data_IF_979947025674
#
_entry.id   IF_979947025674
#
_cell.length_a   1.000
_cell.length_b   1.000
_cell.length_c   1.000
_cell.angle_alpha   90.00
_cell.angle_beta   90.00
_cell.angle_gamma   90.00
#
_symmetry.space_group_name_H-M   'P 1'
#
loop_
_entity.id
_entity.type
_entity.pdbx_description
1 polymer ?
#
# COMPACT_ATOMS: atom_id res chain seq x y z
N UNK A 1 -13.69 5.12 6.56
CA UNK A 1 -12.54 6.33 5.69
C UNK A 1 -12.07 5.32 4.24
N UNK A 2 -12.25 4.32 4.29
CA UNK A 2 -11.72 3.73 3.20
C UNK A 2 -12.29 3.96 2.06
N UNK A 3 -13.60 3.73 2.56
CA UNK A 3 -14.68 3.87 1.41
C UNK A 3 -14.94 5.20 0.79
N UNK A 4 -14.65 6.25 1.83
CA UNK A 4 -14.96 7.66 1.32
C UNK A 4 -13.59 8.32 0.59
N UNK A 5 -12.45 7.52 1.07
CA UNK A 5 -11.44 7.86 0.25
C UNK A 5 -11.38 7.46 -1.60
N UNK A 6 -12.11 6.50 -1.55
CA UNK A 6 -12.44 5.65 -2.92
C UNK A 6 -13.67 6.26 -3.71
N UNK A 7 -14.64 7.14 -3.03
CA UNK A 7 -15.75 7.79 -3.34
C UNK A 7 -15.44 8.73 -4.52
N UNK A 8 -14.36 9.40 -4.68
CA UNK A 8 -14.34 10.57 -5.61
C UNK A 8 -13.42 9.67 -6.98
N UNK A 9 -13.21 8.61 -6.77
CA UNK A 9 -12.91 7.81 -8.05
C UNK A 9 -14.29 7.11 -8.16
N UNK A 10 -15.02 7.88 -9.50
CA UNK A 10 -16.08 7.24 -10.31
C UNK A 10 -15.24 5.86 -10.73
N UNK A 11 -15.41 4.62 -9.93
CA UNK A 11 -14.86 3.45 -10.56
C UNK A 11 -15.86 2.91 -12.02
N UNK A 12 -15.62 3.88 -12.89
CA UNK A 12 -16.22 3.05 -14.15
C UNK A 12 -16.13 1.88 -14.40
N UNK A 13 -17.24 1.19 -13.50
CA UNK A 13 -17.18 -0.63 -13.85
C UNK A 13 -17.13 -0.66 -15.29
N UNK A 14 -16.10 -1.85 -15.41
CA UNK A 14 -16.20 -2.62 -16.88
C UNK A 14 -17.83 -3.08 -17.16
N UNK A 15 -18.13 -2.27 -18.11
CA UNK A 15 -19.41 -2.63 -18.32
C UNK A 15 -19.66 -3.90 -19.56
N UNK A 16 -18.23 -4.42 -19.93
CA UNK A 16 -17.82 -5.53 -21.14
C UNK A 16 -16.46 -6.49 -20.52
N UNK A 17 -16.84 -7.66 -21.27
CA UNK A 17 -15.41 -7.98 -21.32
C UNK A 17 -15.68 -8.83 -19.86
N UNK A 18 -14.29 -9.97 -19.56
CA UNK A 18 -14.05 -10.87 -18.45
C UNK A 18 -14.33 -9.88 -17.15
N UNK A 19 -13.78 -8.23 -16.91
CA UNK A 19 -13.56 -7.90 -15.75
C UNK A 19 -15.43 -7.70 -15.55
N UNK A 20 -16.30 -7.81 -15.96
CA UNK A 20 -18.18 -7.46 -16.19
C UNK A 20 -18.40 -8.33 -15.35
N UNK A 21 -18.03 -9.91 -16.65
CA UNK A 21 -18.30 -10.90 -16.19
C UNK A 21 -18.48 -11.90 -15.18
N UNK A 22 -16.81 -11.37 -14.58
CA UNK A 22 -16.26 -11.76 -12.89
C UNK A 22 -17.05 -10.94 -11.99
N UNK A 23 -17.51 -9.70 -12.38
CA UNK A 23 -17.66 -8.80 -11.52
C UNK A 23 -19.47 -8.84 -11.30
N UNK A 24 -20.20 -9.59 -11.98
CA UNK A 24 -21.09 -10.01 -11.97
C UNK A 24 -21.13 -11.48 -11.38
N UNK A 25 -20.46 -12.49 -11.61
CA UNK A 25 -20.70 -13.69 -10.88
C UNK A 25 -20.48 -13.18 -9.34
N UNK A 26 -19.19 -12.12 -9.00
CA UNK A 26 -18.76 -12.15 -7.61
C UNK A 26 -20.28 -11.11 -6.86
N UNK A 27 -20.93 -10.56 -7.95
CA UNK A 27 -22.37 -9.86 -7.33
C UNK A 27 -23.13 -11.03 -6.55
N UNK A 28 -23.60 -11.91 -7.80
CA UNK A 28 -24.32 -13.12 -7.66
C UNK A 28 -23.89 -14.31 -6.65
N UNK A 29 -22.61 -14.45 -6.35
CA UNK A 29 -22.34 -15.60 -5.51
C UNK A 29 -21.83 -15.28 -4.41
N UNK A 30 -21.19 -14.04 -4.23
CA UNK A 30 -20.53 -13.83 -3.16
C UNK A 30 -18.51 -13.55 -3.52
N UNK A 31 -18.32 -13.85 -2.06
CA UNK A 31 -16.54 -14.78 -2.28
C UNK A 31 -16.49 -16.03 -3.01
N UNK A 32 -15.57 -15.92 -4.15
CA UNK A 32 -15.25 -17.22 -5.14
C UNK A 32 -13.99 -17.72 -5.10
N UNK A 33 -13.76 -18.85 -5.38
CA UNK A 33 -12.21 -18.88 -5.97
C UNK A 33 -12.06 -18.39 -7.91
N UNK A 34 -10.68 -18.75 -8.03
CA UNK A 34 -10.40 -18.47 -9.36
C UNK A 34 -11.12 -19.45 -10.24
N UNK A 35 -10.62 -21.03 -9.79
CA UNK A 35 -11.73 -21.75 -10.62
C UNK A 35 -13.35 -21.60 -10.60
N UNK A 36 -13.93 -21.05 -9.78
CA UNK A 36 -15.73 -20.85 -9.86
C UNK A 36 -15.71 -19.73 -10.75
N UNK A 37 -15.22 -18.84 -10.38
CA UNK A 37 -15.28 -17.64 -11.64
C UNK A 37 -14.87 -18.07 -12.71
N UNK A 38 -13.96 -18.47 -13.40
CA UNK A 38 -14.15 -19.32 -14.60
C UNK A 38 -15.33 -19.99 -15.16
N UNK A 39 -15.61 -21.27 -14.16
CA UNK A 39 -16.74 -21.65 -14.63
C UNK A 39 -17.88 -21.31 -14.58
N UNK A 40 -18.32 -20.28 -13.73
CA UNK A 40 -19.07 -19.16 -13.55
C UNK A 40 -19.41 -18.27 -14.93
N UNK A 41 -18.31 -17.89 -15.08
CA UNK A 41 -17.83 -16.51 -16.10
C UNK A 41 -18.11 -17.42 -17.50
N UNK A 42 -18.05 -18.63 -17.91
CA UNK A 42 -17.92 -18.97 -19.24
C UNK A 42 -16.01 -19.33 -19.76
N UNK A 43 -15.28 -17.79 -18.97
CA UNK A 43 -13.76 -17.19 -19.71
C UNK A 43 -12.80 -18.57 -19.23
N UNK A 44 -11.56 -18.55 -20.08
CA UNK A 44 -10.28 -19.15 -20.14
C UNK A 44 -10.21 -18.66 -18.81
N UNK A 45 -8.83 -19.41 -18.15
CA UNK A 45 -8.13 -19.13 -16.99
C UNK A 45 -7.28 -17.60 -17.06
N UNK A 46 -6.82 -17.40 -18.18
CA UNK A 46 -6.00 -16.25 -19.00
C UNK A 46 -6.86 -14.98 -18.90
N UNK A 47 -8.01 -15.37 -19.11
CA UNK A 47 -8.96 -14.10 -19.40
C UNK A 47 -9.54 -13.59 -17.73
N UNK A 48 -9.39 -14.90 -16.67
CA UNK A 48 -9.74 -14.33 -15.86
C UNK A 48 -8.55 -13.43 -14.79
N UNK A 49 -7.49 -13.93 -15.22
CA UNK A 49 -6.52 -13.33 -14.68
C UNK A 49 -6.28 -12.15 -14.83
N UNK A 50 -6.92 -11.57 -16.23
CA UNK A 50 -7.28 -10.12 -16.93
C UNK A 50 -7.86 -9.34 -16.11
N UNK A 51 -9.01 -10.09 -16.15
CA UNK A 51 -9.92 -9.19 -15.45
C UNK A 51 -9.82 -9.28 -13.76
N UNK A 52 -9.53 -10.29 -13.22
CA UNK A 52 -9.38 -10.11 -11.46
C UNK A 52 -8.04 -8.91 -11.63
N UNK A 53 -7.08 -8.65 -12.56
CA UNK A 53 -6.00 -7.62 -12.45
C UNK A 53 -6.76 -6.42 -12.92
N UNK A 54 -7.24 -5.88 -13.74
CA UNK A 54 -8.20 -5.12 -13.86
C UNK A 54 -9.27 -4.15 -12.66
N UNK A 55 -9.86 -5.24 -12.24
CA UNK A 55 -10.88 -4.82 -10.79
C UNK A 55 -10.03 -4.75 -9.71
N UNK A 56 -8.78 -5.67 -9.36
CA UNK A 56 -7.87 -5.13 -8.30
C UNK A 56 -7.19 -3.84 -8.82
N UNK A 57 -6.90 -3.42 -9.62
CA UNK A 57 -6.28 -2.12 -10.13
C UNK A 57 -7.40 -1.20 -10.25
N UNK A 58 -8.35 -1.31 -10.32
CA UNK A 58 -9.56 -0.24 -10.23
C UNK A 58 -10.06 0.00 -8.58
N UNK A 59 -9.68 -0.92 -7.59
CA UNK A 59 -9.88 -1.52 -6.73
C UNK A 59 -11.34 -1.69 -6.04
N UNK A 60 -12.08 -2.32 -7.07
CA UNK A 60 -13.10 -3.24 -6.88
C UNK A 60 -13.03 -4.15 -6.51
N UNK A 61 -12.32 -5.27 -6.59
CA UNK A 61 -11.97 -6.56 -5.83
C UNK A 61 -10.77 -6.92 -5.08
N UNK A 62 -10.62 -7.60 -3.81
CA UNK A 62 -9.55 -8.09 -3.07
C UNK A 62 -9.76 -9.75 -3.05
N UNK A 63 -8.42 -10.07 -2.43
CA UNK A 63 -8.34 -11.80 -2.42
C UNK A 63 -7.85 -11.72 -0.97
N UNK A 64 -8.70 -12.47 0.02
CA UNK A 64 -8.65 -13.37 1.05
C UNK A 64 -7.21 -13.57 2.05
N UNK A 65 -6.66 -13.91 0.83
CA UNK A 65 -5.24 -14.51 0.71
C UNK A 65 -3.74 -13.71 -0.37
N UNK A 66 -2.94 -12.91 1.00
CA UNK A 66 -2.01 -12.11 -0.49
C UNK A 66 -1.73 -12.87 -1.50
N UNK A 67 -1.41 -14.50 -1.41
CA UNK A 67 -1.23 -15.45 -2.32
C UNK A 67 -1.71 -14.94 -3.39
N UNK A 68 -2.75 -14.95 -3.30
CA UNK A 68 -4.32 -14.84 -5.00
C UNK A 68 -3.27 -13.28 -5.56
N UNK A 69 -2.84 -12.47 -4.68
CA UNK A 69 -2.46 -10.84 -5.31
C UNK A 69 -1.28 -10.88 -5.93
N UNK A 70 -0.70 -11.86 -5.13
CA UNK A 70 1.12 -12.09 -5.72
C UNK A 70 0.97 -12.92 -6.71
N UNK A 71 0.35 -13.93 -7.02
CA UNK A 71 0.15 -14.61 -8.11
C UNK A 71 -0.41 -13.91 -9.52
N UNK A 72 -1.43 -13.36 -9.49
CA UNK A 72 -1.92 -12.21 -10.04
C UNK A 72 -0.35 -11.35 -10.80
N UNK A 73 0.44 -10.66 -9.87
CA UNK A 73 1.65 -9.94 -10.10
C UNK A 73 2.41 -11.09 -11.00
N UNK A 74 2.84 -11.73 -10.49
CA UNK A 74 3.84 -12.69 -10.86
C UNK A 74 3.40 -13.39 -12.38
N UNK A 75 2.38 -13.04 -12.97
CA UNK A 75 1.81 -13.43 -14.21
C UNK A 75 2.24 -12.56 -14.98
N UNK A 76 2.25 -11.31 -14.34
CA UNK A 76 2.07 -10.38 -15.54
C UNK A 76 3.32 -9.91 -15.81
N UNK A 77 4.41 -9.85 -14.93
CA UNK A 77 6.02 -9.81 -14.74
C UNK A 77 6.31 -11.40 -16.03
N UNK A 78 5.90 -11.95 -15.61
CA UNK A 78 6.07 -13.05 -16.93
C UNK A 78 5.68 -12.77 -18.59
N UNK A 79 4.89 -12.27 -18.30
CA UNK A 79 4.32 -11.98 -19.71
C UNK A 79 5.05 -10.31 -20.56
N UNK A 80 5.78 -9.64 -19.79
CA UNK A 80 6.67 -8.20 -20.18
C UNK A 80 7.69 -8.69 -20.30
N UNK A 81 8.54 -9.68 -19.33
CA UNK A 81 9.48 -10.22 -19.50
C UNK A 81 10.09 -10.81 -20.68
N UNK A 82 9.03 -11.02 -21.79
CA UNK A 82 8.60 -11.69 -22.94
C UNK A 82 9.72 -12.93 -23.45
N UNK A 83 8.85 -14.16 -23.17
CA UNK A 83 10.47 -15.73 -22.44
C UNK A 83 11.21 -15.34 -23.49
N UNK A 84 12.03 -15.02 -23.68
CA UNK A 84 14.00 -15.76 -24.30
C UNK A 84 13.23 -17.22 -24.60
N UNK A 85 13.08 -17.85 -25.91
CA UNK A 85 12.86 -18.74 -26.30
C UNK A 85 14.14 -19.82 -25.74
N UNK A 86 13.75 -20.52 -24.80
CA UNK A 86 15.23 -21.68 -24.50
C UNK A 86 14.51 -22.23 -23.03
N UNK A 87 13.62 -22.94 -22.95
CA UNK A 87 12.88 -23.81 -21.91
C UNK A 87 11.36 -24.52 -22.36
N UNK A 88 10.95 -24.38 -23.04
CA UNK A 88 9.51 -24.97 -23.83
C UNK A 88 9.10 -26.10 -22.53
N UNK A 89 10.27 -27.17 -22.71
CA UNK A 89 9.77 -28.58 -22.23
C UNK A 89 9.74 -28.65 -20.61
N UNK A 90 10.23 -27.69 -20.42
CA UNK A 90 10.49 -27.97 -18.84
C UNK A 90 9.48 -26.47 -18.26
N UNK A 91 8.75 -25.53 -18.74
CA UNK A 91 7.72 -25.05 -18.52
C UNK A 91 6.11 -25.72 -18.58
N UNK A 92 6.12 -26.91 -19.40
CA UNK A 92 5.15 -27.48 -19.44
C UNK A 92 5.03 -28.74 -18.34
N UNK A 93 5.95 -29.03 -17.99
CA UNK A 93 5.49 -29.83 -16.58
C UNK A 93 5.59 -29.14 -15.02
N UNK A 94 5.95 -27.60 -15.16
CA UNK A 94 5.77 -27.02 -14.17
C UNK A 94 4.26 -26.32 -14.53
N UNK A 95 3.95 -26.04 -15.44
CA UNK A 95 2.49 -25.29 -16.12
C UNK A 95 1.30 -26.91 -15.18
N UNK A 96 1.77 -28.42 -15.49
CA UNK A 96 1.11 -29.12 -15.32
C UNK A 96 0.52 -29.49 -13.41
N UNK A 97 1.96 -29.14 -12.86
CA UNK A 97 1.90 -29.45 -11.49
C UNK A 97 1.17 -28.24 -11.33
N UNK A 98 1.30 -26.84 -11.84
CA UNK A 98 0.79 -25.77 -10.70
C UNK A 98 -0.55 -25.55 -11.28
N UNK A 99 -1.23 -26.38 -12.30
CA UNK A 99 -2.58 -27.02 -12.99
C UNK A 99 -3.19 -27.89 -11.84
N UNK A 100 -2.77 -29.08 -11.04
CA UNK A 100 -3.09 -29.72 -10.26
C UNK A 100 -2.94 -29.22 -8.89
N UNK A 101 -1.57 -28.29 -8.31
CA UNK A 101 -1.83 -27.84 -7.13
C UNK A 101 -2.47 -26.89 -6.79
N UNK A 102 -3.76 -26.24 -7.23
CA UNK A 102 -4.28 -24.80 -7.21
C UNK A 102 -5.15 -24.80 -6.65
N UNK A 103 -6.01 -25.45 -5.80
CA UNK A 103 -6.52 -25.54 -5.17
C UNK A 103 -6.66 -25.05 -3.33
N UNK A 104 -5.59 -25.21 -2.87
CA UNK A 104 -4.84 -25.18 -1.29
C UNK A 104 -3.87 -23.55 -1.66
N UNK A 105 -4.12 -22.63 -1.42
CA UNK A 105 -3.36 -21.21 -1.56
C UNK A 105 -3.62 -20.06 -2.08
N UNK A 106 -4.80 -20.09 -3.24
CA UNK A 106 -5.43 -18.86 -4.37
C UNK A 106 -6.18 -18.18 -3.43
N UNK A 107 -6.81 -18.28 -2.59
CA UNK A 107 -7.53 -17.29 -1.83
C UNK A 107 -8.99 -17.19 -2.37
N UNK A 108 -10.00 -16.47 -1.85
CA UNK A 108 -11.02 -16.25 -2.55
C UNK A 108 -11.22 -14.94 -3.38
N UNK A 109 -11.76 -14.18 -4.14
CA UNK A 109 -11.80 -13.25 -4.32
C UNK A 109 -13.32 -13.07 -3.90
N UNK A 110 -13.29 -11.76 -3.17
CA UNK A 110 -14.34 -10.70 -3.26
C UNK A 110 -14.21 -9.26 -3.32
N UNK A 111 -15.79 -8.96 -3.47
CA UNK A 111 -15.72 -7.18 -3.75
C UNK A 111 -15.36 -7.18 -2.46
N UNK A 112 -14.98 -5.69 -2.86
CA UNK A 112 -14.47 -4.70 -1.64
C UNK A 112 -15.80 -4.20 -1.29
N UNK A 113 -16.27 -3.33 -0.18
CA UNK A 113 -16.98 -2.92 -0.17
C UNK A 113 -17.59 -1.41 -0.49
N UNK A 114 -18.49 -1.34 -1.29
CA UNK A 114 -19.05 -0.39 -1.89
C UNK A 114 -19.00 0.69 -0.77
N UNK A 115 -18.44 1.96 -0.84
CA UNK A 115 -19.14 3.33 0.16
C UNK A 115 -20.47 3.38 0.07
N UNK A 116 -20.99 3.15 1.39
CA UNK A 116 -22.24 3.25 1.79
C UNK A 116 -22.66 4.79 0.80
N UNK A 117 -23.28 4.69 -0.25
CA UNK A 117 -23.87 5.81 -0.84
C UNK A 117 -25.59 5.21 -0.60
N UNK A 118 -26.21 4.42 -0.20
CA UNK A 118 -27.42 4.04 0.12
C UNK A 118 -27.93 4.30 1.28
N UNK A 119 -27.59 5.61 1.86
CA UNK A 119 -27.85 6.05 3.17
C UNK A 119 -28.74 7.47 2.51
N UNK A 120 -30.39 6.57 2.53
CA UNK A 120 -31.30 7.77 1.92
C UNK A 120 -31.09 8.86 2.61
N UNK A 121 -30.76 9.75 1.88
CA UNK A 121 -30.77 11.41 2.05
C UNK A 121 -29.75 12.08 1.84
N UNK A 122 -28.58 11.51 2.41
CA UNK A 122 -27.75 12.63 1.52
C UNK A 122 -26.37 12.37 0.98
N UNK A 123 -26.62 12.77 -0.65
CA UNK A 123 -25.16 12.66 -1.74
C UNK A 123 -24.38 12.72 -1.05
N UNK A 124 -23.22 13.02 0.28
CA UNK A 124 -22.35 13.45 0.45
C UNK A 124 -21.83 12.32 1.84
N UNK A 125 -20.42 11.57 1.20
CA UNK A 125 -19.22 10.93 1.83
C UNK A 125 -19.19 11.98 3.51
N UNK A 126 -18.32 11.51 4.33
CA UNK A 126 -18.41 12.15 5.49
C UNK A 126 -18.04 13.56 4.76
N UNK A 127 -18.22 14.85 5.64
CA UNK A 127 -17.59 16.17 5.34
C UNK A 127 -16.14 15.80 5.12
N UNK A 128 -15.64 16.93 4.24
CA UNK A 128 -14.16 16.91 4.07
C UNK A 128 -13.36 17.49 5.43
N UNK A 129 -13.82 18.15 6.24
CA UNK A 129 -13.39 18.07 7.56
C UNK A 129 -13.31 17.14 8.43
N UNK A 130 -14.10 16.01 8.62
CA UNK A 130 -14.14 14.85 9.11
C UNK A 130 -12.76 13.85 8.71
N UNK A 131 -13.15 13.35 7.39
CA UNK A 131 -12.02 12.82 6.31
C UNK A 131 -10.69 13.50 6.63
N UNK A 132 -10.48 14.58 6.53
CA UNK A 132 -8.87 15.14 6.93
C UNK A 132 -8.67 15.34 8.14
N UNK A 133 -9.59 15.33 9.39
CA UNK A 133 -9.13 14.95 10.46
C UNK A 133 -8.79 13.31 10.89
N UNK A 134 -9.60 12.66 10.10
CA UNK A 134 -9.29 11.24 10.27
C UNK A 134 -8.12 10.26 9.55
N UNK A 135 -7.47 11.77 8.45
CA UNK A 135 -6.21 10.89 8.01
C UNK A 135 -4.97 11.06 8.79
N UNK A 136 -5.14 12.56 9.56
CA UNK A 136 -4.49 13.69 10.18
C UNK A 136 -3.93 11.97 11.28
N UNK A 137 -4.66 11.20 12.54
CA UNK A 137 -4.93 10.63 13.25
C UNK A 137 -4.54 9.71 12.70
N UNK A 138 -4.70 9.42 11.43
CA UNK A 138 -3.90 7.69 10.63
C UNK A 138 -2.70 8.21 10.69
N UNK A 139 -2.12 9.28 10.18
CA UNK A 139 -0.91 9.59 10.10
C UNK A 139 0.30 10.23 11.23
N UNK A 140 -0.59 10.59 12.12
CA UNK A 140 0.17 10.40 13.44
C UNK A 140 0.56 8.82 13.84
N UNK A 141 -0.98 8.42 14.19
CA UNK A 141 -0.57 7.10 14.63
C UNK A 141 0.48 6.27 13.81
N UNK A 142 0.92 6.56 12.80
CA UNK A 142 1.72 5.47 11.61
C UNK A 142 3.29 6.07 11.76
N UNK A 143 3.29 7.23 12.22
CA UNK A 143 4.59 8.11 12.28
C UNK A 143 4.88 8.51 13.21
N UNK A 144 4.02 8.98 13.99
CA UNK A 144 4.64 10.17 15.29
C UNK A 144 4.36 11.31 15.08
N UNK A 145 5.13 11.76 14.07
CA UNK A 145 5.18 13.15 13.17
C UNK A 145 4.74 12.89 11.76
N UNK A 146 4.37 14.09 11.40
CA UNK A 146 3.37 14.56 9.99
C UNK A 146 4.37 15.59 9.50
N UNK A 147 4.56 15.55 8.22
CA UNK A 147 5.41 17.28 7.57
C UNK A 147 4.98 16.53 6.06
N UNK A 148 5.24 17.54 5.78
CA UNK A 148 5.07 17.70 3.42
C UNK A 148 5.65 16.56 2.88
N UNK A 149 6.46 16.55 3.52
CA UNK A 149 7.20 14.92 3.48
C UNK A 149 6.78 14.03 3.26
N UNK A 150 5.90 13.47 4.60
CA UNK A 150 5.63 12.40 5.02
C UNK A 150 4.37 12.46 3.75
N UNK A 151 3.47 13.05 3.95
CA UNK A 151 2.43 12.99 3.82
C UNK A 151 2.26 12.84 1.94
N UNK A 152 3.23 13.40 1.04
CA UNK A 152 3.42 13.24 -0.50
C UNK A 152 3.69 11.81 -0.86
N UNK A 153 4.36 11.05 0.39
CA UNK A 153 4.14 9.78 -0.64
C UNK A 153 3.29 8.94 -0.19
N UNK A 154 2.05 9.49 0.18
CA UNK A 154 0.57 8.64 1.01
C UNK A 154 0.19 8.42 -0.72
N UNK A 155 -0.67 7.76 -0.86
CA UNK A 155 -1.79 7.72 -1.26
C UNK A 155 -2.95 8.12 -1.25
N UNK A 156 -3.30 9.16 -0.48
CA UNK A 156 -4.29 9.96 -0.48
C UNK A 156 -4.73 11.02 -1.05
N UNK A 157 -6.44 11.45 -1.32
CA UNK A 157 -6.49 12.26 -2.30
C UNK A 157 -7.21 13.27 -1.72
N UNK A 158 -6.48 13.71 -0.38
CA UNK A 158 -6.90 14.87 0.13
C UNK A 158 -5.93 15.57 0.05
N UNK A 159 -6.15 17.45 -0.50
CA UNK A 159 -5.37 18.35 -0.39
C UNK A 159 -5.02 18.12 1.20
N UNK A 160 -3.30 18.35 0.39
CA UNK A 160 -2.82 18.58 2.06
C UNK A 160 -3.06 19.73 2.90
N UNK A 161 -3.24 21.16 2.03
CA UNK A 161 -4.66 21.73 3.05
C UNK A 161 -5.17 21.95 3.70
N UNK A 162 -6.17 20.75 3.92
CA UNK A 162 -7.48 20.36 4.24
C UNK A 162 -6.69 19.15 6.04
N UNK A 163 -5.55 18.38 4.93
CA UNK A 163 -5.03 17.87 6.42
C UNK A 163 -4.36 18.92 7.41
N UNK A 164 -3.66 19.83 7.07
CA UNK A 164 -3.14 21.05 8.03
C UNK A 164 -4.17 21.63 8.56
N UNK A 165 -5.08 21.77 8.09
CA UNK A 165 -6.68 22.38 9.17
C UNK A 165 -6.35 21.85 10.04
N UNK A 166 -6.75 20.47 9.28
CA UNK A 166 -7.29 19.43 10.77
C UNK A 166 -6.06 19.72 11.93
N UNK A 167 -5.10 18.92 11.22
CA UNK A 167 -3.85 19.24 12.31
C UNK A 167 -4.09 20.26 13.16
N UNK A 168 -3.64 21.95 12.35
CA UNK A 168 -3.88 23.04 13.37
C UNK A 168 -4.88 22.88 14.21
N UNK A 169 -6.55 21.92 13.99
CA UNK A 169 -7.33 21.99 14.77
C UNK A 169 -7.32 21.24 15.79
N UNK A 170 -6.43 20.16 15.65
CA UNK A 170 -5.85 19.47 16.62
C UNK A 170 -5.18 20.01 17.88
N UNK A 171 -4.12 20.94 17.14
CA UNK A 171 -3.03 21.39 18.00
C UNK A 171 -4.05 22.62 19.37
N UNK A 172 -4.87 23.38 18.25
CA UNK A 172 -5.46 24.29 19.14
C UNK A 172 -7.01 23.12 20.59
N UNK A 173 -6.91 21.98 20.08
CA UNK A 173 -7.74 21.25 21.33
C UNK A 173 -6.33 21.10 22.40
N UNK A 174 -4.76 21.35 21.71
CA UNK A 174 -4.47 20.19 22.91
C UNK A 174 -3.82 19.10 22.56
N UNK A 175 -4.43 18.48 21.74
CA UNK A 175 -4.63 17.05 20.96
C UNK A 175 -3.41 16.73 20.26
N UNK A 176 -2.68 17.61 19.53
CA UNK A 176 -1.09 17.59 18.82
C UNK A 176 -0.45 18.81 19.17
N UNK A 177 0.83 18.45 18.73
CA UNK A 177 1.92 19.57 19.08
C UNK A 177 2.42 20.04 17.71
N UNK A 178 2.52 21.14 17.54
CA UNK A 178 2.77 22.05 16.22
C UNK A 178 4.87 22.45 16.52
N UNK A 179 5.58 21.75 15.60
CA UNK A 179 6.87 22.78 16.21
C UNK A 179 7.69 21.80 14.45
N UNK A 180 8.96 22.06 15.15
CA UNK A 180 9.93 21.55 14.13
C UNK A 180 11.03 20.32 15.05
N UNK A 181 10.38 18.99 14.85
CA UNK A 181 10.84 17.77 15.38
C UNK A 181 12.06 16.99 14.53
N UNK A 182 11.59 17.05 12.99
CA UNK A 182 12.92 16.27 11.95
C UNK A 182 13.35 17.51 11.46
N UNK A 183 14.74 17.48 11.09
CA UNK A 183 15.80 18.54 10.55
C UNK A 183 15.58 18.05 9.13
N UNK A 184 15.06 19.46 8.37
CA UNK A 184 15.02 18.94 7.15
C UNK A 184 14.01 18.47 6.35
N UNK A 185 13.01 18.51 7.14
CA UNK A 185 11.07 18.37 6.38
C UNK A 185 10.71 19.68 6.69
N UNK A 186 10.33 19.71 5.25
CA UNK A 186 9.56 20.93 4.77
C UNK A 186 8.26 21.30 5.30
N UNK A 187 8.18 22.69 5.82
CA UNK A 187 7.05 23.35 6.20
C UNK A 187 6.62 23.25 7.52
N UNK A 188 5.00 22.72 7.71
CA UNK A 188 4.81 22.61 9.45
C UNK A 188 4.70 21.30 9.77
N UNK A 189 5.15 21.23 11.11
CA UNK A 189 5.46 19.75 11.53
C UNK A 189 4.42 19.48 12.57
N UNK A 190 3.52 18.40 12.77
CA UNK A 190 2.87 18.21 14.03
C UNK A 190 3.46 17.12 14.27
N UNK A 191 3.65 16.69 15.90
CA UNK A 191 3.43 15.13 16.51
C UNK A 191 2.63 15.06 17.45
N UNK A 192 2.02 14.05 17.26
CA UNK A 192 1.43 13.23 19.08
C UNK A 192 2.41 13.78 20.05
N UNK A 193 1.41 13.63 21.14
CA UNK A 193 2.11 14.02 22.26
C UNK A 193 3.33 12.74 22.85
N UNK A 194 2.91 11.43 22.53
CA UNK A 194 3.80 10.69 22.69
C UNK A 194 5.49 10.90 21.91
N UNK A 195 5.39 10.64 20.68
CA UNK A 195 6.46 11.03 19.81
C UNK A 195 7.42 12.33 19.82
N UNK A 196 6.61 13.80 20.65
CA UNK A 196 7.68 14.30 20.81
C UNK A 196 7.87 13.93 22.00
N UNK A 197 7.36 13.65 23.38
CA UNK A 197 8.45 13.09 24.52
C UNK A 197 9.44 12.18 24.36
N UNK A 198 9.37 11.29 22.81
CA UNK A 198 10.20 9.94 22.46
C UNK A 198 11.46 10.87 22.04
N UNK A 199 10.94 11.38 21.19
CA UNK A 199 12.08 12.48 20.69
C UNK A 199 12.90 13.21 21.44
N UNK A 200 12.55 13.99 22.79
CA UNK A 200 13.31 13.95 23.64
C UNK A 200 13.64 13.66 24.55
N UNK A 201 13.88 12.35 24.49
CA UNK A 201 14.44 11.06 25.24
C UNK A 201 15.87 10.64 24.52
N UNK A 202 15.21 10.32 23.14
CA UNK A 202 16.04 10.06 21.94
C UNK A 202 17.24 11.50 22.27
N UNK A 203 17.24 12.42 22.48
CA UNK A 203 17.93 13.56 22.64
C UNK A 203 18.42 13.79 23.11
N UNK A 204 18.01 13.45 24.50
CA UNK A 204 18.52 13.58 25.36
C UNK A 204 19.73 12.33 26.02
N UNK A 205 19.56 11.48 25.19
CA UNK A 205 20.37 10.08 25.15
C UNK A 205 21.56 9.90 23.91
N UNK A 206 21.51 11.32 23.38
CA UNK A 206 22.46 11.56 21.84
C UNK A 206 23.80 11.36 22.52
N UNK A 207 24.31 10.72 21.84
CA UNK A 207 26.13 10.05 21.85
C UNK A 207 26.25 8.73 22.37
N UNK A 208 25.19 8.42 22.97
CA UNK A 208 25.12 7.06 23.78
C UNK A 208 24.24 5.81 22.92
N UNK A 209 23.93 5.99 21.61
CA UNK A 209 23.30 5.37 20.93
C UNK A 209 24.09 3.66 20.31
N UNK A 210 23.22 3.06 20.68
CA UNK A 210 23.81 1.49 19.93
C UNK A 210 24.07 1.96 18.68
N UNK A 211 25.07 1.27 17.59
CA UNK A 211 24.19 0.76 16.43
C UNK A 211 23.65 -0.16 15.79
N UNK A 212 22.73 0.00 14.76
CA UNK A 212 21.44 -1.01 14.96
C UNK A 212 21.79 -1.26 13.51
N UNK A 213 21.99 -2.59 12.93
CA UNK A 213 21.98 -3.49 11.91
C UNK A 213 20.68 -3.77 11.41
N UNK A 214 20.00 -3.10 9.98
CA UNK A 214 18.84 -4.29 9.83
C UNK A 214 18.67 -4.45 8.34
N UNK A 215 18.20 -5.48 7.69
CA UNK A 215 17.99 -5.90 6.68
C UNK A 215 17.25 -4.95 5.63
N UNK A 216 17.65 -5.01 4.41
CA UNK A 216 17.37 -3.87 3.52
C UNK A 216 15.66 -4.01 2.98
N UNK A 217 15.08 -5.57 3.62
CA UNK A 217 14.18 -5.34 3.28
C UNK A 217 13.02 -5.73 4.34
N UNK A 218 13.91 -5.47 5.22
CA UNK A 218 13.00 -4.51 6.92
C UNK A 218 12.07 -3.27 6.83
N UNK A 219 11.16 -3.54 7.49
CA UNK A 219 10.08 -2.13 7.50
C UNK A 219 10.85 -0.96 7.80
N UNK A 220 11.67 -0.94 8.56
CA UNK A 220 12.80 -0.08 9.27
C UNK A 220 13.69 0.54 8.69
N UNK A 221 14.03 -0.11 7.34
CA UNK A 221 14.45 0.62 5.84
C UNK A 221 14.17 1.84 5.52
N UNK A 222 14.17 3.15 5.99
CA UNK A 222 13.78 4.05 5.79
C UNK A 222 14.60 5.17 4.38
N UNK A 223 15.73 4.33 3.87
CA UNK A 223 16.78 4.96 3.27
C UNK A 223 15.98 5.72 2.07
N UNK A 224 15.75 6.68 1.25
CA UNK A 224 15.53 7.32 0.32
C UNK A 224 13.92 7.34 -0.18
N UNK A 225 13.62 7.21 1.08
CA UNK A 225 12.16 7.15 1.33
C UNK A 225 11.49 8.39 2.28
N UNK A 226 11.83 7.92 2.90
CA UNK A 226 11.75 9.37 4.41
C UNK A 226 12.99 10.06 5.24
N UNK A 227 14.32 9.45 4.66
CA UNK A 227 15.83 9.83 4.98
C UNK A 227 16.37 10.26 3.71
N UNK A 228 16.95 11.35 3.27
CA UNK A 228 17.29 11.97 2.42
C UNK A 228 18.70 10.42 1.95
N UNK A 229 19.05 10.51 0.60
CA UNK A 229 19.76 9.48 0.04
C UNK A 229 19.12 8.23 -1.15
N UNK A 230 20.47 7.80 -1.42
CA UNK A 230 20.03 6.61 -2.05
C UNK A 230 19.34 5.41 -1.59
N UNK A 231 18.13 5.28 -1.88
CA UNK A 231 17.29 4.03 -1.87
C UNK A 231 18.45 2.77 -1.59
N UNK A 232 18.27 1.98 -0.09
CA UNK A 232 18.89 0.82 -0.38
C UNK A 232 17.67 -0.10 -0.58
N UNK A 233 17.83 -1.38 -1.63
CA UNK A 233 17.07 -2.19 -2.33
C UNK A 233 15.87 -2.89 -1.00
N UNK A 234 15.02 -3.49 -0.63
CA UNK A 234 14.27 -4.64 -0.21
C UNK A 234 14.44 -5.73 -0.28
N UNK A 235 15.89 -6.01 -0.38
CA UNK A 235 16.20 -7.40 -0.12
C UNK A 235 17.15 -7.52 1.11
N UNK A 236 16.94 -9.60 1.28
CA UNK A 236 17.39 -9.67 2.73
C UNK A 236 19.07 -9.68 2.60
N UNK A 237 19.36 -9.51 1.69
CA UNK A 237 21.02 -9.90 1.68
C UNK A 237 21.98 -8.57 1.70
N UNK A 238 20.80 -7.44 1.69
CA UNK A 238 21.35 -5.95 2.18
C UNK A 238 20.83 -5.84 3.35
N UNK A 239 22.20 -4.96 3.92
CA UNK A 239 21.65 -4.25 5.02
C UNK A 239 22.14 -3.12 5.12
N UNK A 240 21.31 -2.03 6.19
CA UNK A 240 21.58 -0.94 6.16
C UNK A 240 21.75 -0.68 7.79
N UNK A 241 22.88 0.14 8.43
CA UNK A 241 23.49 0.31 9.44
C UNK A 241 22.87 1.52 10.24
N UNK A 242 22.41 1.87 11.27
CA UNK A 242 22.06 3.19 11.40
C UNK A 242 22.92 3.44 13.14
N UNK A 243 23.09 4.52 12.92
CA UNK A 243 23.79 5.09 14.52
C UNK A 243 22.77 6.46 14.71
N UNK A 244 21.94 6.31 16.00
CA UNK A 244 21.17 7.21 16.29
C UNK A 244 20.04 7.70 15.45
N UNK A 245 19.52 6.44 14.75
CA UNK A 245 18.72 6.68 13.81
C UNK A 245 19.36 7.56 12.26
N UNK A 246 20.63 7.51 11.98
CA UNK A 246 20.80 8.34 11.03
C UNK A 246 21.52 7.11 10.57
N UNK A 247 21.42 6.41 8.79
CA UNK A 247 22.54 5.76 8.20
C UNK A 247 23.61 6.28 8.27
N UNK A 248 24.07 5.18 8.82
CA UNK A 248 26.06 5.49 9.07
C UNK A 248 26.51 5.22 7.69
N UNK A 249 26.23 4.46 6.95
CA UNK A 249 27.41 3.79 5.96
C UNK A 249 26.69 4.68 4.60
N UNK A 250 27.66 5.09 3.97
CA UNK A 250 27.31 5.17 2.46
C UNK A 250 26.83 3.79 1.60
N UNK A 251 25.67 3.94 1.17
CA UNK A 251 25.42 2.93 0.37
C UNK A 251 26.18 2.85 -0.62
N UNK A 252 27.14 1.21 -0.50
CA UNK A 252 27.71 1.17 -1.80
C UNK A 252 27.25 1.32 -3.09
N UNK A 253 27.34 2.74 -3.54
CA UNK A 253 27.44 1.91 -5.44
C UNK A 253 27.90 0.38 -5.90
N UNK A 254 26.91 -0.12 -6.45
CA UNK A 254 26.68 -1.18 -7.08
C UNK A 254 27.84 -1.09 -8.12
N UNK A 255 29.31 -1.54 -8.26
CA UNK A 255 30.21 -1.43 -9.36
C UNK A 255 29.26 -2.37 -10.14
N UNK A 256 28.87 -2.22 -11.28
CA UNK A 256 28.80 -2.93 -12.62
C UNK A 256 29.98 -3.83 -12.61
N UNK A 257 29.93 -5.53 -12.33
CA UNK A 257 30.11 -6.21 -13.16
C UNK A 257 29.83 -6.92 -14.54
#
# INVERSE_FOLDING_TARGET
MLAAVRADNSLIEPSTGASADILAALRARGACFRSELASASGRLGAEIDEGLWDLVARGIVTADAFSGVRSLLSTRVRRRSGARRGTARRAALGRQRAVMGSGIGEGRWSLLPEPDVTGTGSQSGPPVEELAEAVAWQLLARWGVVAWDLWSHESYRIPWRDVVRALRRLEARGQVLGGRFVAGASGEQYASPEAASLLADVRRDAGRGAEVVVAGADPLNLTGELLGGRRVPAVRHRTVRYREGVPADPVPTARSL
#
